data_IF_314921487757
#
_entry.id   IF_314921487757
#
_cell.length_a   1.000
_cell.length_b   1.000
_cell.length_c   1.000
_cell.angle_alpha   90.00
_cell.angle_beta   90.00
_cell.angle_gamma   90.00
#
_symmetry.space_group_name_H-M   'P 1'
#
loop_
_entity.id
_entity.type
_entity.pdbx_description
1 polymer ?
#
# COMPACT_ATOMS: atom_id res chain seq x y z
N UNK A 1 4.35 -11.23 18.21
CA UNK A 1 3.27 -12.12 17.73
C UNK A 1 2.83 -10.79 16.19
N UNK A 2 3.79 -11.40 15.04
CA UNK A 2 4.05 -10.74 13.66
C UNK A 2 3.69 -8.97 13.40
N UNK A 3 4.83 -8.27 14.13
CA UNK A 3 4.90 -7.37 13.85
C UNK A 3 5.58 -6.88 12.59
N UNK A 4 5.06 -7.67 11.56
CA UNK A 4 5.28 -6.76 10.21
C UNK A 4 4.31 -5.88 9.54
N UNK A 5 4.83 -4.86 10.05
CA UNK A 5 3.62 -3.81 9.23
C UNK A 5 3.07 -4.10 7.58
N UNK A 6 1.96 -4.27 8.13
CA UNK A 6 1.25 -5.27 6.94
C UNK A 6 0.43 -4.16 5.93
N UNK A 7 0.48 -4.60 4.90
CA UNK A 7 -0.42 -3.38 3.53
C UNK A 7 -1.43 -2.90 4.01
N UNK A 8 -2.18 -3.99 4.80
CA UNK A 8 -3.46 -3.47 5.44
C UNK A 8 -3.68 -2.15 6.42
N UNK A 9 -2.56 -2.66 7.58
CA UNK A 9 -2.04 -1.83 8.70
C UNK A 9 -1.73 -0.75 7.83
N UNK A 10 -0.94 0.12 7.34
CA UNK A 10 -0.53 0.80 6.88
C UNK A 10 -1.89 1.72 5.92
N UNK A 11 -2.77 0.83 5.47
CA UNK A 11 -4.26 1.30 4.77
C UNK A 11 -5.05 1.51 6.26
N UNK A 12 -4.59 1.27 7.57
CA UNK A 12 -5.52 1.07 8.30
C UNK A 12 -6.51 0.45 8.31
N UNK A 13 -6.95 -0.40 7.54
CA UNK A 13 -7.95 -1.74 6.75
C UNK A 13 -7.59 -2.71 8.02
N UNK A 14 -8.90 -3.75 7.77
CA UNK A 14 -8.64 -5.29 7.54
C UNK A 14 -8.56 -6.06 6.80
N UNK A 15 -7.89 -6.83 6.97
CA UNK A 15 -7.37 -7.74 6.06
C UNK A 15 -9.16 -8.77 5.26
N UNK A 16 -9.56 -8.70 6.06
CA UNK A 16 -10.99 -8.84 5.15
C UNK A 16 -11.56 -7.65 4.40
N UNK A 17 -11.18 -6.67 4.47
CA UNK A 17 -11.04 -5.36 4.12
C UNK A 17 -11.58 -5.46 2.36
N UNK A 18 -13.14 -4.77 1.78
CA UNK A 18 -13.12 -5.09 0.48
C UNK A 18 -12.28 -4.16 -0.72
N UNK A 19 -12.38 -4.21 -1.70
CA UNK A 19 -11.57 -3.27 -2.72
C UNK A 19 -12.31 -1.89 -2.87
N UNK A 20 -13.73 -1.89 -1.89
CA UNK A 20 -14.16 -0.50 -1.82
C UNK A 20 -13.78 0.41 -0.72
N UNK A 21 -13.33 -0.53 0.25
CA UNK A 21 -12.58 -0.13 1.58
C UNK A 21 -11.59 0.30 1.28
N UNK A 22 -10.32 -0.37 0.35
CA UNK A 22 -9.06 -0.13 0.11
C UNK A 22 -8.78 1.24 -0.64
N UNK A 23 -9.63 1.78 -1.62
CA UNK A 23 -10.11 2.39 -2.38
C UNK A 23 -10.22 4.06 -1.50
N UNK A 24 -11.33 3.49 -0.33
CA UNK A 24 -11.79 4.67 0.63
C UNK A 24 -10.50 5.26 1.38
N UNK A 25 -9.77 4.53 1.74
CA UNK A 25 -9.04 4.33 2.88
C UNK A 25 -7.26 4.89 2.36
N UNK A 26 -7.07 4.72 0.98
CA UNK A 26 -6.37 5.45 0.70
C UNK A 26 -6.71 6.79 -0.16
N UNK A 27 -7.90 6.89 -0.41
CA UNK A 27 -8.69 8.36 -0.80
C UNK A 27 -8.56 9.41 0.84
N UNK A 28 -8.62 8.54 1.56
CA UNK A 28 -8.66 9.32 3.06
C UNK A 28 -7.36 9.36 3.40
N UNK A 29 -6.02 8.68 3.26
CA UNK A 29 -5.32 8.95 3.91
C UNK A 29 -4.12 9.92 2.62
N UNK A 30 -3.92 10.00 1.29
CA UNK A 30 -4.04 10.66 0.41
C UNK A 30 -4.57 12.21 0.93
N UNK A 31 -5.50 12.69 1.36
CA UNK A 31 -6.11 13.98 1.99
C UNK A 31 -5.54 14.28 2.88
N UNK A 32 -5.19 13.35 4.00
CA UNK A 32 -4.10 13.67 5.24
C UNK A 32 -3.22 13.67 4.79
N UNK A 33 -1.95 13.24 3.64
CA UNK A 33 -0.71 13.54 3.27
C UNK A 33 -0.95 15.20 2.59
N UNK A 34 -1.54 15.46 2.44
CA UNK A 34 -1.77 16.94 1.60
C UNK A 34 -0.61 17.90 1.81
N UNK A 35 0.21 18.33 1.18
CA UNK A 35 0.72 19.34 1.71
C UNK A 35 -0.07 21.05 2.61
N UNK A 36 -1.01 20.90 1.92
CA UNK A 36 -1.83 22.21 2.07
C UNK A 36 -2.54 22.30 4.11
N UNK A 37 -2.41 20.77 3.92
CA UNK A 37 -3.35 20.26 5.59
C UNK A 37 -2.30 19.90 6.33
N UNK A 38 -1.21 19.28 6.22
CA UNK A 38 0.03 19.04 6.52
C UNK A 38 0.87 20.25 7.32
N UNK A 39 0.76 20.55 8.45
CA UNK A 39 2.11 21.26 8.99
C UNK A 39 3.63 21.56 8.48
N UNK A 40 3.94 22.62 7.98
CA UNK A 40 5.55 22.38 7.32
C UNK A 40 6.07 21.47 7.82
N UNK A 41 6.43 21.12 9.49
CA UNK A 41 7.53 20.47 10.42
C UNK A 41 6.95 18.78 10.19
N UNK A 42 5.88 18.37 9.55
CA UNK A 42 5.55 16.72 9.01
C UNK A 42 5.15 16.48 7.63
N UNK A 43 5.72 17.95 6.46
CA UNK A 43 6.03 17.38 5.17
C UNK A 43 6.79 16.14 5.19
N UNK A 44 8.18 15.69 5.85
CA UNK A 44 9.04 14.75 5.17
C UNK A 44 8.36 13.40 5.32
N UNK A 45 7.74 13.70 7.10
CA UNK A 45 7.49 12.15 7.58
C UNK A 45 5.90 12.32 6.64
N UNK A 46 5.31 12.91 5.87
CA UNK A 46 4.06 12.53 5.25
C UNK A 46 4.24 11.74 3.97
N UNK A 47 5.47 12.37 3.36
CA UNK A 47 6.42 11.63 1.88
C UNK A 47 6.57 10.30 2.14
N UNK A 48 7.18 9.62 2.87
CA UNK A 48 7.41 8.45 3.18
C UNK A 48 6.14 7.45 4.23
N UNK A 49 4.85 8.17 4.35
CA UNK A 49 4.05 7.69 4.82
C UNK A 49 3.51 6.93 3.20
N UNK A 50 3.12 8.40 2.70
CA UNK A 50 2.15 8.26 0.69
C UNK A 50 3.10 7.19 0.25
N UNK A 51 4.42 7.29 0.07
CA UNK A 51 4.96 6.01 -0.35
C UNK A 51 4.68 4.62 0.06
N UNK A 52 4.05 4.17 1.35
CA UNK A 52 3.81 3.42 1.76
C UNK A 52 2.39 3.13 1.43
N UNK A 53 1.72 3.86 1.26
CA UNK A 53 -0.14 3.66 1.43
C UNK A 53 0.15 3.29 -0.21
N UNK A 54 0.95 4.40 -0.93
CA UNK A 54 0.55 3.62 -2.63
C UNK A 54 1.17 2.46 -2.90
N UNK A 55 2.19 1.82 -2.20
CA UNK A 55 3.09 0.45 -2.05
C UNK A 55 1.87 -0.07 -1.92
N UNK A 56 1.40 -0.25 -0.64
CA UNK A 56 0.28 -1.16 0.30
C UNK A 56 -0.87 -1.10 -0.96
N UNK A 57 -1.36 0.21 -1.44
CA UNK A 57 -2.35 0.09 -2.65
C UNK A 57 -2.52 -0.55 -3.83
N UNK A 58 -1.02 -0.33 -4.19
CA UNK A 58 -0.72 -1.21 -5.53
C UNK A 58 -0.74 -2.81 -5.57
N UNK A 59 -0.52 -2.76 -4.22
CA UNK A 59 -0.45 -4.47 -3.77
C UNK A 59 -1.75 -4.96 -3.87
N UNK A 60 -2.68 -4.41 -3.09
CA UNK A 60 -3.96 -5.14 -2.59
C UNK A 60 -5.68 -4.37 -3.24
N UNK A 61 -5.26 -3.51 -3.99
CA UNK A 61 -6.22 -2.95 -5.24
C UNK A 61 -6.41 -3.98 -6.51
N UNK A 62 -5.10 -4.70 -7.19
CA UNK A 62 -5.27 -5.76 -7.48
C UNK A 62 -5.55 -7.19 -6.76
N UNK A 63 -6.86 -7.96 -7.13
CA UNK A 63 -7.32 -9.32 -6.81
C UNK A 63 -5.87 -10.20 -7.00
N UNK A 64 -5.44 -10.40 -7.89
CA UNK A 64 -4.27 -11.22 -8.42
C UNK A 64 -3.00 -10.96 -7.42
N UNK A 65 -2.52 -9.74 -7.21
CA UNK A 65 -1.85 -9.16 -6.67
C UNK A 65 -1.79 -9.37 -4.83
N UNK A 66 -2.94 -9.47 -4.62
CA UNK A 66 -3.49 -9.44 -3.21
C UNK A 66 -3.76 -11.27 -2.89
N UNK A 67 -4.21 -11.57 -3.68
CA UNK A 67 -4.30 -13.16 -3.71
C UNK A 67 -2.76 -13.32 -3.76
N UNK A 68 -1.75 -13.13 -4.17
CA UNK A 68 -0.24 -13.36 -4.29
C UNK A 68 0.43 -12.72 -2.90
N UNK A 69 0.10 -12.11 -2.32
CA UNK A 69 0.49 -11.26 -1.23
C UNK A 69 -0.20 -12.10 0.20
N UNK A 70 -1.61 -12.52 0.20
CA UNK A 70 -2.15 -12.99 1.25
C UNK A 70 -1.30 -14.73 1.13
N UNK A 71 -1.13 -15.33 -0.14
CA UNK A 71 -0.50 -16.85 -0.22
C UNK A 71 1.15 -16.16 0.76
N UNK A 72 1.53 -15.12 0.26
CA UNK A 72 3.07 -15.39 1.12
C UNK A 72 2.98 -14.84 1.97
N UNK A 73 2.00 -14.20 3.01
CA UNK A 73 1.64 -14.31 4.28
C UNK A 73 1.14 -15.09 5.21
N UNK A 74 0.44 -15.91 4.38
CA UNK A 74 -0.06 -17.49 5.11
C UNK A 74 0.60 -18.56 4.84
N UNK A 75 1.33 -18.52 3.31
CA UNK A 75 2.22 -19.49 3.35
C UNK A 75 3.69 -19.38 2.76
N UNK A 76 4.28 -18.95 3.70
CA UNK A 76 5.76 -18.48 4.96
C UNK A 76 6.00 -20.21 5.47
N UNK A 77 4.95 -21.37 4.56
CA UNK A 77 5.26 -22.86 4.64
C UNK A 77 5.79 -22.94 3.47
N UNK A 78 7.04 -22.76 3.25
CA UNK A 78 7.75 -23.35 2.40
C UNK A 78 7.00 -23.61 0.53
N UNK A 79 7.73 -22.72 0.07
CA UNK A 79 8.02 -23.26 -1.64
C UNK A 79 8.74 -22.24 -2.72
N UNK A 80 9.90 -21.83 -3.00
CA UNK A 80 10.29 -19.91 -3.93
C UNK A 80 9.45 -20.95 -5.31
N UNK A 81 8.50 -19.75 -5.88
CA UNK A 81 8.06 -19.53 -7.45
C UNK A 81 8.64 -18.58 -7.84
N UNK A 82 9.56 -18.68 -8.92
CA UNK A 82 9.82 -17.83 -9.95
C UNK A 82 9.10 -17.24 -10.29
N UNK A 83 8.69 -15.77 -10.77
CA UNK A 83 8.24 -15.60 -11.96
C UNK A 83 8.32 -14.17 -12.33
N UNK A 84 8.51 -13.93 -13.31
CA UNK A 84 8.94 -13.07 -14.06
C UNK A 84 7.46 -12.47 -14.80
N UNK A 85 7.06 -10.98 -14.70
CA UNK A 85 6.51 -9.67 -15.60
C UNK A 85 6.62 -8.43 -14.92
N UNK A 86 7.46 -7.77 -15.73
CA UNK A 86 6.95 -6.49 -16.24
C UNK A 86 6.22 -5.16 -15.93
N UNK A 87 6.81 -4.57 -16.31
CA UNK A 87 6.78 -3.04 -16.59
C UNK A 87 5.78 -2.25 -15.32
N UNK A 88 6.38 -1.45 -14.03
CA UNK A 88 5.83 -0.63 -13.79
C UNK A 88 6.56 0.70 -14.22
N UNK A 89 5.72 1.14 -15.25
CA UNK A 89 6.36 2.75 -15.59
C UNK A 89 5.27 3.57 -14.65
N UNK A 90 5.94 4.37 -13.84
CA UNK A 90 5.56 5.09 -12.34
C UNK A 90 6.28 6.51 -13.86
N UNK A 91 5.24 6.94 -13.86
CA UNK A 91 5.48 8.08 -14.56
C UNK A 91 4.60 9.36 -13.56
N UNK A 92 6.10 9.63 -12.62
CA UNK A 92 6.17 10.73 -11.75
C UNK A 92 6.18 11.84 -12.81
N UNK A 93 5.05 12.47 -13.16
CA UNK A 93 5.37 13.67 -13.78
C UNK A 93 4.14 14.69 -12.75
N UNK A 94 4.14 14.02 -11.23
CA UNK A 94 2.57 15.15 -10.85
C UNK A 94 2.61 15.01 -9.09
N UNK A 95 4.18 15.43 -9.01
CA UNK A 95 4.46 15.89 -7.78
C UNK A 95 4.35 17.22 -7.72
N UNK A 96 3.60 17.51 -7.20
CA UNK A 96 3.59 19.96 -7.19
C UNK A 96 4.95 20.17 -7.27
#
# INVERSE_FOLDING_TARGET
MASHASYYEVLGISMGASCHEIKYAYRKLARTCHPDVVAMNQKENSGNKFMKINSAYSTLSDPDKRAQYDREIYGHRRLPKIVSMSGRKWETDQCW
#
